data_IF_627583834176
#
_entry.id   IF_627583834176
#
_cell.length_a   1.000
_cell.length_b   1.000
_cell.length_c   1.000
_cell.angle_alpha   90.00
_cell.angle_beta   90.00
_cell.angle_gamma   90.00
#
_symmetry.space_group_name_H-M   'P 1'
#
loop_
_entity.id
_entity.type
_entity.pdbx_description
1 polymer ?
#
# COMPACT_ATOMS: atom_id res chain seq x y z
N UNK A 1 -0.04 3.28 42.39
CA UNK A 1 0.08 3.70 40.66
C UNK A 1 -0.18 3.25 39.90
N UNK A 2 -1.72 3.50 39.41
CA UNK A 2 -2.06 2.66 38.30
C UNK A 2 -1.53 2.97 37.00
N UNK A 3 -1.14 1.85 36.46
CA UNK A 3 -0.83 1.27 35.06
C UNK A 3 -1.39 2.30 34.35
N UNK A 4 -1.05 3.87 33.82
CA UNK A 4 -2.11 4.07 32.20
C UNK A 4 -2.03 3.47 31.54
N UNK A 5 -2.72 2.10 31.89
CA UNK A 5 -2.56 1.36 30.33
C UNK A 5 -2.90 2.50 28.96
N UNK A 6 -1.89 2.35 27.96
CA UNK A 6 -2.09 2.53 27.13
C UNK A 6 -3.23 2.28 25.89
N UNK A 7 -4.33 1.89 26.19
CA UNK A 7 -5.34 0.99 25.44
C UNK A 7 -5.25 1.10 23.86
N UNK A 8 -4.76 1.85 23.48
CA UNK A 8 -4.96 2.91 21.81
C UNK A 8 -3.37 2.22 21.28
N UNK A 9 -2.43 2.43 22.34
CA UNK A 9 -1.24 1.37 21.61
C UNK A 9 -1.08 -0.26 21.95
N UNK A 10 -1.94 -0.34 22.68
CA UNK A 10 -2.18 -1.81 22.79
C UNK A 10 -2.74 -2.31 21.64
N UNK A 11 -4.30 -1.76 21.23
CA UNK A 11 -4.94 -1.76 19.64
C UNK A 11 -4.37 -1.79 18.81
N UNK A 12 -3.46 -0.97 18.25
CA UNK A 12 -2.49 -0.55 17.68
C UNK A 12 -1.88 -1.80 17.01
N UNK A 13 -0.82 -2.65 18.70
CA UNK A 13 0.12 -3.26 18.13
C UNK A 13 -0.93 -4.55 17.94
N UNK A 14 -1.82 -5.13 18.64
CA UNK A 14 -3.04 -5.90 18.16
C UNK A 14 -2.94 -6.02 16.69
N UNK A 15 -3.51 -5.29 16.37
CA UNK A 15 -4.08 -5.26 14.88
C UNK A 15 -2.72 -5.01 13.81
N UNK A 16 -1.43 -4.61 14.56
CA UNK A 16 -0.12 -4.90 13.63
C UNK A 16 -0.07 -6.32 13.85
N UNK A 17 0.52 -6.91 14.72
CA UNK A 17 0.45 -8.01 14.66
C UNK A 17 -0.56 -9.08 13.92
N UNK A 18 -1.92 -9.21 13.69
CA UNK A 18 -2.83 -9.62 13.00
C UNK A 18 -2.42 -9.62 11.66
N UNK A 19 -2.43 -8.69 11.44
CA UNK A 19 -2.07 -7.57 9.80
C UNK A 19 -0.90 -8.34 9.03
N UNK A 20 0.15 -8.22 9.76
CA UNK A 20 1.41 -8.89 9.46
C UNK A 20 2.20 -10.08 9.81
N UNK A 21 1.40 -10.54 10.35
CA UNK A 21 0.70 -12.27 10.42
C UNK A 21 1.93 -12.76 9.68
N UNK A 22 1.27 -13.16 8.32
CA UNK A 22 1.70 -13.55 7.06
C UNK A 22 2.82 -12.79 6.74
N UNK A 23 3.10 -11.37 6.93
CA UNK A 23 3.66 -11.09 6.24
C UNK A 23 5.25 -11.33 6.59
N UNK A 24 5.82 -11.59 7.99
CA UNK A 24 6.95 -11.75 8.73
C UNK A 24 7.59 -12.87 8.05
N UNK A 25 6.74 -14.16 7.41
CA UNK A 25 7.06 -15.49 6.77
C UNK A 25 7.26 -15.36 5.41
N UNK A 26 6.60 -14.09 4.68
CA UNK A 26 6.95 -13.82 3.55
C UNK A 26 8.20 -13.25 3.02
N UNK A 27 8.47 -12.19 4.16
CA UNK A 27 9.07 -11.22 3.39
C UNK A 27 10.42 -10.81 4.18
N UNK A 28 10.80 -11.87 5.52
CA UNK A 28 11.66 -12.18 6.77
C UNK A 28 12.02 -10.88 6.93
N UNK A 29 11.11 -9.53 6.93
CA UNK A 29 11.50 -8.01 7.14
C UNK A 29 10.29 -8.09 8.53
N UNK A 30 10.68 -7.11 9.10
CA UNK A 30 9.97 -6.85 10.93
C UNK A 30 9.27 -5.76 10.50
N UNK A 31 7.66 -6.13 10.67
CA UNK A 31 6.43 -5.09 10.82
C UNK A 31 6.13 -4.63 12.12
N UNK A 32 5.64 -3.11 12.82
CA UNK A 32 5.06 -2.95 13.37
C UNK A 32 3.84 -2.55 13.42
N UNK A 33 3.71 -1.48 15.02
CA UNK A 33 1.94 -0.50 14.38
C UNK A 33 2.44 1.12 13.59
N UNK A 34 3.89 0.98 13.94
CA UNK A 34 4.35 2.30 13.25
C UNK A 34 5.11 2.07 11.83
N UNK A 35 4.65 0.96 11.12
CA UNK A 35 5.33 0.66 9.90
C UNK A 35 4.84 1.27 8.86
N UNK A 36 5.36 2.42 7.93
CA UNK A 36 5.37 3.02 6.79
C UNK A 36 5.08 2.46 5.84
N UNK A 37 5.08 2.78 4.90
CA UNK A 37 5.54 2.98 3.24
C UNK A 37 6.63 2.91 2.36
N UNK A 38 7.36 4.28 3.30
CA UNK A 38 8.41 4.33 3.22
C UNK A 38 9.74 3.66 4.00
N UNK A 39 9.43 3.03 4.98
CA UNK A 39 10.31 1.89 5.36
C UNK A 39 10.46 0.74 4.90
N UNK A 40 9.46 0.18 4.29
CA UNK A 40 9.58 -1.06 3.00
C UNK A 40 10.70 -0.93 2.37
N UNK A 41 11.76 -2.61 2.80
CA UNK A 41 12.25 -2.46 2.19
C UNK A 41 12.49 -2.81 0.54
N UNK A 42 12.92 -2.26 -0.25
CA UNK A 42 12.58 -2.42 -1.96
C UNK A 42 12.33 -3.46 -2.41
N UNK A 43 12.69 -4.89 -2.09
CA UNK A 43 11.64 -5.90 -1.99
C UNK A 43 10.80 -6.31 -2.24
N UNK A 44 10.52 -5.82 -0.85
CA UNK A 44 8.97 -6.28 -0.08
C UNK A 44 7.94 -4.88 -1.23
N UNK A 45 8.58 -3.44 -1.40
CA UNK A 45 7.99 -2.77 -2.37
C UNK A 45 7.80 -2.94 -3.42
N UNK A 46 8.46 -3.70 -4.24
CA UNK A 46 8.76 -4.44 -5.44
C UNK A 46 7.46 -5.45 -5.73
N UNK A 47 7.65 -6.46 -4.62
CA UNK A 47 6.61 -7.45 -4.49
C UNK A 47 5.19 -6.98 -4.70
N UNK A 48 4.96 -6.10 -3.58
CA UNK A 48 3.51 -5.34 -3.39
C UNK A 48 2.99 -4.49 -4.49
N UNK A 49 3.85 -3.65 -5.20
CA UNK A 49 4.10 -3.31 -6.36
C UNK A 49 3.28 -3.86 -7.25
N UNK A 50 4.25 -5.15 -8.02
CA UNK A 50 4.02 -6.03 -8.63
C UNK A 50 2.57 -6.96 -9.21
N UNK A 51 1.92 -6.92 -10.55
CA UNK A 51 0.27 -7.67 -10.79
C UNK A 51 0.98 -9.12 -10.39
N UNK A 52 0.01 -9.97 -10.09
CA UNK A 52 -0.26 -11.19 -9.73
C UNK A 52 -1.26 -11.31 -8.47
N UNK A 53 -1.52 -11.97 -8.50
CA UNK A 53 -3.06 -12.81 -7.74
C UNK A 53 -2.80 -13.43 -6.55
N UNK A 54 -1.12 -13.64 -6.16
CA UNK A 54 -0.79 -14.03 -5.03
C UNK A 54 -0.03 -12.63 -3.61
N UNK A 55 -0.24 -11.49 -5.14
CA UNK A 55 0.38 -10.50 -4.47
C UNK A 55 -0.87 -9.72 -3.81
N UNK A 56 -2.14 -10.13 -4.17
CA UNK A 56 -3.63 -9.31 -3.83
C UNK A 56 -3.68 -9.99 -2.27
N UNK A 57 -3.44 -11.28 -2.43
CA UNK A 57 -3.78 -11.93 -1.54
C UNK A 57 -3.03 -11.81 -0.08
N UNK A 58 -1.98 -10.86 -0.22
CA UNK A 58 -1.14 -10.56 1.24
C UNK A 58 -1.46 -9.01 1.34
N UNK A 59 -2.58 -8.37 0.31
CA UNK A 59 -3.56 -7.45 0.73
C UNK A 59 -4.54 -7.60 1.55
N UNK A 60 -5.16 -8.59 1.20
CA UNK A 60 -6.43 -9.15 1.89
C UNK A 60 -6.00 -9.55 3.08
N UNK A 61 -5.08 -10.66 3.53
CA UNK A 61 -4.44 -10.94 4.58
C UNK A 61 -4.37 -9.11 5.87
N UNK A 62 -3.53 -8.22 4.97
CA UNK A 62 -2.98 -7.49 5.49
C UNK A 62 -4.92 -6.49 5.93
N UNK A 63 -5.58 -6.60 4.96
CA UNK A 63 -6.86 -5.55 5.90
C UNK A 63 -7.79 -6.64 6.81
N UNK A 64 -7.73 -7.67 6.41
CA UNK A 64 -8.90 -8.52 7.20
C UNK A 64 -8.17 -8.93 8.78
N UNK A 65 -6.72 -9.24 8.74
CA UNK A 65 -6.30 -8.76 10.21
C UNK A 65 -6.35 -7.28 10.73
N UNK A 66 -6.33 -6.28 9.56
CA UNK A 66 -6.09 -5.09 10.40
C UNK A 66 -7.88 -4.57 11.02
N UNK A 67 -8.14 -5.37 10.51
CA UNK A 67 -10.18 -5.11 10.57
C UNK A 67 -10.48 -6.24 12.18
N UNK A 68 -9.94 -7.17 12.18
CA UNK A 68 -10.20 -8.21 12.97
C UNK A 68 -11.10 -9.37 12.37
N UNK A 69 -11.22 -9.10 10.93
CA UNK A 69 -12.02 -10.54 10.26
C UNK A 69 -11.55 -11.88 10.08
N UNK A 70 -10.24 -11.67 10.86
CA UNK A 70 -9.36 -12.97 10.90
C UNK A 70 -8.18 -13.27 10.21
N UNK A 71 -7.51 -14.63 9.79
CA UNK A 71 -6.72 -14.65 8.56
C UNK A 71 -7.53 -15.06 7.01
N UNK A 72 -6.88 -14.70 5.80
CA UNK A 72 -7.18 -15.23 4.49
C UNK A 72 -7.36 -17.28 4.69
N UNK A 73 -6.10 -17.29 5.30
CA UNK A 73 -5.60 -18.55 5.63
C UNK A 73 -7.15 -19.72 6.96
N UNK A 74 -7.51 -18.74 8.01
CA UNK A 74 -8.82 -19.16 8.71
C UNK A 74 -9.89 -18.83 7.96
N UNK A 75 -10.34 -17.67 7.58
CA UNK A 75 -11.99 -17.42 7.04
C UNK A 75 -11.35 -16.96 5.38
N UNK A 76 -11.62 -17.94 4.94
CA UNK A 76 -12.13 -17.58 3.32
C UNK A 76 -12.98 -16.58 2.88
N UNK A 77 -12.06 -16.08 1.91
CA UNK A 77 -13.20 -15.17 1.35
C UNK A 77 -14.24 -15.72 1.26
N UNK A 78 -14.21 -17.10 0.46
CA UNK A 78 -15.64 -17.34 0.43
C UNK A 78 -16.50 -17.63 1.86
N UNK A 79 -16.58 -17.55 2.76
CA UNK A 79 -17.59 -17.08 4.27
C UNK A 79 -17.58 -16.05 4.18
N UNK A 80 -16.87 -15.00 3.88
CA UNK A 80 -17.51 -13.39 4.46
C UNK A 80 -18.64 -13.38 3.28
N UNK A 81 -19.75 -12.30 3.57
CA UNK A 81 -21.07 -11.98 3.21
C UNK A 81 -20.21 -10.68 1.84
N UNK A 82 -20.83 -11.31 1.16
CA UNK A 82 -20.66 -10.49 -0.63
C UNK A 82 -19.90 -9.14 -0.36
N UNK A 83 -20.53 -8.22 0.37
CA UNK A 83 -20.41 -6.86 0.89
C UNK A 83 -19.53 -6.68 0.81
N UNK A 84 -18.86 -7.29 1.77
CA UNK A 84 -17.62 -7.64 3.04
C UNK A 84 -16.30 -7.84 1.83
N UNK A 85 -16.80 -8.54 0.92
CA UNK A 85 -15.64 -8.83 0.05
C UNK A 85 -15.39 -8.10 -0.99
N UNK A 86 -16.40 -7.48 -1.78
CA UNK A 86 -16.06 -6.15 -2.25
C UNK A 86 -15.60 -5.17 -1.79
N UNK A 87 -15.58 -4.93 -0.58
CA UNK A 87 -14.77 -3.46 -0.10
C UNK A 87 -13.63 -4.19 0.68
N UNK A 88 -13.70 -5.46 0.77
CA UNK A 88 -11.74 -5.90 0.52
C UNK A 88 -11.01 -5.47 -0.24
N UNK A 89 -11.63 -5.90 -1.75
CA UNK A 89 -11.44 -6.15 -3.00
C UNK A 89 -11.25 -4.36 -3.34
N UNK A 90 -11.63 -3.20 -3.26
CA UNK A 90 -11.94 -2.23 -3.34
C UNK A 90 -10.46 -1.78 -2.44
N UNK A 91 -10.73 -1.83 -0.92
CA UNK A 91 -9.08 -1.56 -0.14
C UNK A 91 -8.16 -1.68 -0.60
N UNK A 92 -8.22 -3.43 -1.25
CA UNK A 92 -6.70 -3.54 -2.05
C UNK A 92 -6.31 -2.82 -3.07
N UNK A 93 -7.37 -2.94 -4.19
CA UNK A 93 -6.73 -2.05 -5.19
C UNK A 93 -6.35 -0.61 -5.05
N UNK A 94 -6.95 -0.07 -3.67
CA UNK A 94 -6.57 1.62 -3.54
C UNK A 94 -5.59 1.40 -2.42
N UNK A 95 -5.19 0.48 -2.10
CA UNK A 95 -3.56 0.11 -1.20
C UNK A 95 -2.29 -0.06 -2.18
N UNK A 96 -2.76 -1.26 -3.21
CA UNK A 96 -1.73 -1.02 -4.36
C UNK A 96 -1.01 -0.20 -5.01
N UNK A 97 -1.97 0.62 -5.18
CA UNK A 97 -2.03 2.36 -5.96
C UNK A 97 -1.18 3.06 -5.08
N UNK A 98 -1.53 2.96 -3.69
CA UNK A 98 -0.43 3.61 -2.53
C UNK A 98 0.95 3.21 -2.85
N UNK A 99 1.12 1.80 -3.00
CA UNK A 99 2.70 1.33 -3.23
C UNK A 99 3.36 1.61 -3.76
N UNK A 100 2.11 1.66 -5.48
CA UNK A 100 2.85 1.88 -7.06
C UNK A 100 3.45 3.60 -6.71
N UNK A 101 2.67 5.04 -6.11
CA UNK A 101 3.10 5.84 -5.99
C UNK A 101 4.66 5.91 -5.47
N UNK A 102 4.40 5.07 -4.35
CA UNK A 102 5.83 5.27 -3.57
C UNK A 102 7.36 4.89 -4.50
N UNK A 103 6.83 3.75 -5.20
CA UNK A 103 7.49 3.52 -6.27
C UNK A 103 8.11 4.41 -6.92
N UNK A 104 6.98 5.19 -7.48
CA UNK A 104 7.23 6.23 -8.13
C UNK A 104 8.24 7.44 -7.67
N UNK A 105 7.31 7.35 -6.21
CA UNK A 105 8.26 8.93 -5.21
C UNK A 105 9.95 8.21 -5.50
N UNK A 106 10.12 6.78 -4.83
CA UNK A 106 11.55 6.48 -5.04
C UNK A 106 12.24 6.37 -5.98
N UNK A 107 11.61 6.57 -7.34
CA UNK A 107 12.53 7.00 -8.99
C UNK A 107 12.60 8.28 -8.77
N UNK A 108 12.14 9.23 -8.27
CA UNK A 108 12.16 10.45 -8.22
C UNK A 108 10.97 11.22 -9.61
N UNK A 109 9.57 10.55 -9.70
CA UNK A 109 8.82 10.43 -10.71
C UNK A 109 8.02 11.43 -9.78
N UNK A 110 7.49 11.44 -8.76
CA UNK A 110 6.66 12.23 -7.95
C UNK A 110 7.29 12.78 -6.82
N UNK A 111 6.86 13.87 -6.35
CA UNK A 111 7.10 14.41 -5.25
C UNK A 111 6.98 14.12 -4.26
N UNK A 112 5.49 14.14 -3.56
CA UNK A 112 5.06 13.49 -2.70
C UNK A 112 3.41 12.45 -3.03
N UNK A 113 3.95 11.32 -2.40
CA UNK A 113 2.71 10.47 -2.54
C UNK A 113 1.68 10.61 -0.97
N UNK A 114 0.47 10.79 -1.02
CA UNK A 114 -0.29 10.83 -0.14
C UNK A 114 -0.21 9.68 0.97
N UNK A 115 -0.41 9.84 2.23
CA UNK A 115 -0.18 8.81 3.64
C UNK A 115 1.22 8.04 3.50
N UNK A 116 2.27 8.75 3.14
CA UNK A 116 3.28 8.10 2.92
C UNK A 116 4.05 8.30 4.64
N UNK A 117 3.88 9.28 5.53
CA UNK A 117 4.20 9.23 6.82
C UNK A 117 3.29 8.63 7.83
N UNK A 118 2.10 7.84 7.02
CA UNK A 118 1.02 7.18 7.99
C UNK A 118 1.25 5.87 7.97
N UNK A 119 1.61 5.04 9.19
CA UNK A 119 1.25 3.83 9.29
C UNK A 119 0.73 3.09 8.59
N UNK A 120 0.64 1.42 7.96
CA UNK A 120 0.10 0.76 7.05
C UNK A 120 -0.91 0.35 7.38
N UNK A 121 -0.94 0.35 9.21
CA UNK A 121 -2.28 -0.17 9.15
C UNK A 121 -2.91 0.88 9.53
N UNK A 122 -3.03 1.98 9.60
CA UNK A 122 -3.88 3.43 9.65
C UNK A 122 -4.64 3.95 8.11
N UNK A 123 -3.29 3.56 6.97
CA UNK A 123 -3.71 3.27 5.57
C UNK A 123 -4.58 2.66 5.32
N UNK A 124 -4.61 1.46 5.70
CA UNK A 124 -5.53 0.27 5.60
C UNK A 124 -7.08 0.24 6.00
N UNK A 125 -7.26 1.34 7.63
CA UNK A 125 -8.70 1.61 8.35
C UNK A 125 -9.00 2.99 7.45
N UNK A 126 -8.00 3.97 6.89
CA UNK A 126 -8.60 5.13 6.60
C UNK A 126 -9.07 4.69 5.13
N UNK A 127 -8.36 3.91 4.01
CA UNK A 127 -8.91 3.39 2.77
C UNK A 127 -10.42 2.55 3.51
N UNK A 128 -10.62 1.79 4.13
CA UNK A 128 -12.16 1.28 4.07
C UNK A 128 -12.86 2.21 4.94
N UNK A 129 -12.68 3.11 5.32
CA UNK A 129 -13.30 4.08 5.87
C UNK A 129 -14.15 4.73 4.51
N UNK A 130 -12.84 5.75 4.28
CA UNK A 130 -13.40 6.21 3.18
C UNK A 130 -13.75 5.84 1.43
N UNK A 131 -13.20 5.09 1.19
CA UNK A 131 -13.43 4.04 -0.18
C UNK A 131 -13.00 4.30 -1.24
N UNK A 132 -13.75 5.31 -2.16
CA UNK A 132 -13.53 6.06 -3.23
C UNK A 132 -12.80 6.84 -3.27
N UNK A 133 -13.16 7.97 -1.91
CA UNK A 133 -12.20 8.92 -1.95
C UNK A 133 -10.57 8.72 -1.27
N UNK A 134 -10.44 7.70 -0.81
CA UNK A 134 -9.32 7.58 -0.55
C UNK A 134 -8.07 6.75 -1.90
N UNK A 135 -9.34 6.26 -2.76
CA UNK A 135 -8.41 5.86 -4.31
C UNK A 135 -8.17 7.25 -5.32
N UNK A 136 -8.95 8.78 -4.82
CA UNK A 136 -9.23 9.68 -5.37
C UNK A 136 -7.60 10.60 -5.37
N UNK A 137 -7.28 10.19 -3.84
CA UNK A 137 -6.06 11.41 -3.70
C UNK A 137 -5.09 10.41 -4.41
N UNK A 138 -4.12 11.64 -5.27
CA UNK A 138 -2.78 11.27 -6.32
C UNK A 138 -1.75 11.95 -5.59
N UNK A 139 -0.86 11.18 -5.68
CA UNK A 139 0.60 12.19 -5.78
C UNK A 139 0.47 13.37 -6.93
N UNK A 140 1.45 14.61 -6.89
CA UNK A 140 1.31 15.12 -7.77
C UNK A 140 3.05 14.62 -8.84
N UNK A 141 2.90 14.74 -9.74
CA UNK A 141 3.91 14.41 -10.60
C UNK A 141 5.47 15.60 -10.58
N UNK A 142 6.62 15.39 -10.22
CA UNK A 142 7.56 15.94 -10.29
C UNK A 142 7.90 16.54 -11.42
N UNK A 143 8.13 18.06 -10.83
CA UNK A 143 8.54 18.89 -11.83
C UNK A 143 9.76 18.33 -12.86
N UNK A 144 10.47 17.88 -12.27
CA UNK A 144 11.74 17.23 -12.55
C UNK A 144 10.73 15.82 -14.24
N UNK A 145 9.95 15.62 -13.90
CA UNK A 145 9.75 14.51 -14.70
C UNK A 145 9.64 15.30 -16.31
N UNK A 146 10.18 14.22 -17.43
CA UNK A 146 10.30 15.11 -18.91
C UNK A 146 8.45 15.67 -19.03
N UNK A 147 7.99 14.60 -18.57
CA UNK A 147 6.22 15.01 -19.06
C UNK A 147 5.79 15.87 -18.39
N UNK A 148 5.85 16.74 -17.90
CA UNK A 148 5.30 17.57 -16.37
C UNK A 148 4.20 18.13 -16.88
N UNK A 149 5.02 19.26 -17.95
CA UNK A 149 4.45 20.28 -19.03
C UNK A 149 3.17 19.65 -19.26
N UNK A 150 3.24 18.62 -19.69
CA UNK A 150 1.89 17.76 -20.45
C UNK A 150 1.34 17.40 -19.42
N UNK A 151 1.44 16.76 -18.15
CA UNK A 151 0.26 16.65 -16.62
C UNK A 151 -0.38 17.57 -16.63
N UNK A 152 0.71 18.78 -16.40
CA UNK A 152 -0.03 20.29 -15.70
C UNK A 152 -1.14 20.73 -16.68
N UNK A 153 -1.47 20.67 -17.84
CA UNK A 153 -2.27 21.02 -18.89
C UNK A 153 -3.65 20.12 -18.79
N UNK A 154 -3.64 18.98 -18.42
CA UNK A 154 -4.79 17.83 -18.40
C UNK A 154 -5.75 18.56 -17.03
N UNK A 155 -7.26 17.92 -17.47
CA UNK A 155 -8.33 17.68 -16.06
C UNK A 155 -7.76 16.92 -15.40
N UNK A 156 -7.71 17.24 -13.96
CA UNK A 156 -8.14 16.78 -12.81
C UNK A 156 -8.64 14.89 -13.44
N UNK A 157 -9.15 14.66 -13.71
CA UNK A 157 -9.81 13.32 -13.85
C UNK A 157 -8.69 12.34 -15.23
N UNK A 158 -8.26 13.37 -15.81
CA UNK A 158 -7.15 12.95 -16.82
C UNK A 158 -5.89 12.96 -16.15
N UNK A 159 -5.37 13.72 -15.28
CA UNK A 159 -4.27 13.41 -14.46
C UNK A 159 -4.29 11.99 -13.44
N UNK A 160 -5.28 11.93 -13.37
CA UNK A 160 -5.42 10.48 -12.66
C UNK A 160 -5.48 9.18 -13.60
N UNK A 161 -5.55 9.28 -14.85
CA UNK A 161 -5.62 8.36 -15.62
C UNK A 161 -3.76 8.18 -16.22
N UNK A 162 -3.60 9.46 -16.37
CA UNK A 162 -2.51 9.74 -16.76
C UNK A 162 -1.16 9.48 -15.60
N UNK A 163 -1.12 9.04 -14.55
CA UNK A 163 -0.37 8.75 -13.53
C UNK A 163 -0.22 7.23 -13.50
N UNK A 164 -1.67 6.79 -13.69
CA UNK A 164 -1.57 5.51 -13.58
C UNK A 164 -0.94 4.12 -14.90
N UNK A 165 -1.11 5.29 -15.52
CA UNK A 165 -0.16 5.07 -16.95
C UNK A 165 1.18 4.48 -17.16
N UNK A 166 1.81 5.54 -16.09
CA UNK A 166 2.81 5.92 -15.54
C UNK A 166 3.12 4.54 -15.19
N UNK A 167 2.94 3.82 -14.23
CA UNK A 167 2.77 2.83 -13.15
C UNK A 167 4.01 1.57 -13.57
N UNK A 168 3.20 0.95 -14.66
CA UNK A 168 3.78 -0.20 -15.54
C UNK A 168 5.13 0.21 -15.44
N UNK A 169 5.65 1.33 -16.32
CA UNK A 169 6.73 1.77 -16.53
C UNK A 169 7.64 1.92 -15.12
N UNK A 170 7.14 2.93 -14.50
CA UNK A 170 7.76 3.06 -12.91
C UNK A 170 8.65 1.16 -11.98
N UNK A 171 7.33 0.30 -12.15
CA UNK A 171 7.68 -1.04 -11.86
C UNK A 171 8.35 -1.58 -12.55
N UNK A 172 8.60 -1.50 -13.88
CA UNK A 172 9.81 -1.81 -14.71
C UNK A 172 10.92 -1.48 -14.20
N UNK A 173 11.03 -0.08 -14.58
CA UNK A 173 12.72 0.49 -14.11
C UNK A 173 13.08 0.24 -12.54
N UNK A 174 12.09 0.43 -11.56
CA UNK A 174 12.19 0.11 -10.16
C UNK A 174 13.01 -1.09 -10.41
N UNK A 175 11.72 -2.91 -10.66
CA UNK A 175 12.69 -3.63 -10.60
C UNK A 175 14.34 -3.84 -11.42
N UNK A 176 14.14 -3.14 -12.82
CA UNK A 176 15.82 -3.12 -13.17
C UNK A 176 17.08 -2.53 -12.09
N UNK A 177 16.82 -1.47 -11.63
CA UNK A 177 17.92 -1.01 -10.73
C UNK A 177 18.07 -1.52 -9.82
N UNK A 178 17.06 -2.44 -9.14
CA UNK A 178 17.19 -3.34 -8.05
C UNK A 178 18.19 -4.52 -8.76
N UNK A 179 17.74 -5.37 -9.83
CA UNK A 179 18.76 -6.24 -10.48
C UNK A 179 19.93 -6.05 -10.70
N UNK A 180 20.43 -4.69 -10.99
CA UNK A 180 21.68 -3.82 -11.46
C UNK A 180 22.62 -4.02 -10.49
N UNK A 181 22.04 -3.27 -9.10
CA UNK A 181 22.71 -3.55 -7.45
C UNK A 181 22.95 -4.35 -6.93
N UNK A 182 22.03 -5.32 -7.53
CA UNK A 182 22.64 -7.44 -6.89
C UNK A 182 23.92 -7.79 -7.39
N UNK A 183 23.89 -7.14 -8.96
CA UNK A 183 24.91 -7.49 -9.95
C UNK A 183 26.86 -7.00 -9.16
N UNK A 184 26.73 -5.87 -8.80
CA UNK A 184 27.64 -5.22 -8.15
C UNK A 184 28.33 -5.69 -6.66
#
# INVERSE_FOLDING_TARGET
>A
MAEVIDLEGFRRKLAADQAFRTWLARFKEQFGPETRLQDLSPHTLLYLASPGEDNLYVYFDLIMGARGLGGSVRFRLDDLDYQVKLKIMDTAFALVDRVRFEVMRRLGWVDAAPGMDTPLIELVQQAWRKGAAFARELPQLSSRHPEYDSYCALHPMDQAVFLRRLIPRAVSQFRAQLEEKQSD
#
